data_IF_389434236290
#
_entry.id   IF_389434236290
#
_cell.length_a   1.000
_cell.length_b   1.000
_cell.length_c   1.000
_cell.angle_alpha   90.00
_cell.angle_beta   90.00
_cell.angle_gamma   90.00
#
_symmetry.space_group_name_H-M   'P 1'
#
loop_
_entity.id
_entity.type
_entity.pdbx_description
1 polymer ?
#
# COMPACT_ATOMS: atom_id res chain seq x y z
N UNK A 1 33.83 -17.56 -34.30
CA UNK A 1 32.28 -16.94 -33.36
C UNK A 1 32.16 -17.68 -32.47
N UNK A 2 33.10 -17.12 -31.17
CA UNK A 2 33.07 -17.88 -29.90
C UNK A 2 31.66 -16.49 -28.71
N UNK A 3 30.68 -17.40 -28.50
CA UNK A 3 29.55 -16.99 -27.66
C UNK A 3 30.35 -17.69 -26.28
N UNK A 4 30.80 -17.48 -25.85
CA UNK A 4 30.79 -18.32 -24.44
C UNK A 4 29.32 -17.55 -23.69
N UNK A 5 28.59 -18.58 -23.50
CA UNK A 5 27.23 -19.26 -22.87
C UNK A 5 27.37 -18.75 -21.54
N UNK A 6 26.96 -18.01 -21.14
CA UNK A 6 27.26 -17.83 -19.19
C UNK A 6 25.64 -18.54 -18.29
N UNK A 7 24.93 -19.43 -19.56
CA UNK A 7 23.72 -19.78 -19.19
C UNK A 7 24.21 -21.63 -18.47
N UNK A 8 25.42 -21.75 -18.16
CA UNK A 8 25.46 -22.95 -17.32
C UNK A 8 27.04 -22.40 -16.39
N UNK A 9 26.30 -22.64 -14.79
CA UNK A 9 25.74 -23.62 -13.95
C UNK A 9 25.05 -23.31 -12.89
N UNK A 10 23.68 -23.28 -12.79
CA UNK A 10 23.21 -22.44 -11.47
C UNK A 10 24.25 -22.93 -10.12
N UNK A 11 24.31 -24.56 -10.44
CA UNK A 11 25.28 -25.32 -9.19
C UNK A 11 26.49 -24.45 -8.92
N UNK A 12 27.06 -23.94 -10.14
CA UNK A 12 28.17 -23.16 -9.78
C UNK A 12 28.75 -21.90 -9.12
N UNK A 13 27.12 -21.23 -9.16
CA UNK A 13 26.55 -19.73 -9.03
C UNK A 13 26.19 -20.09 -7.35
N UNK A 14 25.78 -21.42 -6.85
CA UNK A 14 25.35 -21.90 -5.71
C UNK A 14 26.52 -22.06 -4.88
N UNK A 15 27.43 -22.62 -5.76
CA UNK A 15 28.67 -23.44 -4.62
C UNK A 15 29.65 -21.94 -4.74
N UNK A 16 29.57 -21.03 -5.55
CA UNK A 16 30.54 -19.90 -5.22
C UNK A 16 29.75 -19.24 -4.06
N UNK A 17 28.35 -18.99 -3.89
CA UNK A 17 27.35 -18.36 -3.13
C UNK A 17 27.97 -18.95 -1.66
N UNK A 18 28.08 -20.36 -2.02
CA UNK A 18 27.94 -21.18 -0.88
C UNK A 18 29.82 -21.13 0.07
N UNK A 19 30.65 -20.87 -1.11
CA UNK A 19 31.95 -21.06 -0.56
C UNK A 19 32.23 -19.68 -0.18
N UNK A 20 31.74 -18.76 -0.68
CA UNK A 20 31.72 -17.00 -0.44
C UNK A 20 30.73 -16.93 1.00
N UNK A 21 30.33 -17.24 1.45
CA UNK A 21 29.30 -17.34 2.77
C UNK A 21 29.93 -17.91 4.38
N UNK A 22 31.51 -18.49 3.86
CA UNK A 22 32.51 -18.79 4.64
C UNK A 22 31.87 -20.13 6.26
N UNK A 23 30.92 -20.55 5.27
CA UNK A 23 30.38 -21.72 6.22
C UNK A 23 31.67 -23.02 6.19
N UNK A 24 32.51 -23.47 7.24
CA UNK A 24 33.79 -23.91 7.66
C UNK A 24 34.35 -25.57 6.60
N UNK A 25 35.46 -25.09 6.08
CA UNK A 25 35.58 -26.58 5.74
C UNK A 25 36.30 -27.35 7.10
N UNK A 26 36.05 -28.82 6.93
CA UNK A 26 36.40 -29.62 8.27
C UNK A 26 37.82 -29.24 8.41
N UNK A 27 38.50 -28.72 9.51
CA UNK A 27 40.01 -28.06 9.83
C UNK A 27 40.46 -26.74 10.24
N UNK A 28 38.83 -25.67 9.57
CA UNK A 28 39.09 -24.54 9.77
C UNK A 28 38.50 -24.28 11.46
N UNK A 29 39.34 -23.29 12.13
CA UNK A 29 39.53 -22.42 13.20
C UNK A 29 38.09 -22.29 13.83
N UNK A 30 37.41 -22.70 14.98
CA UNK A 30 36.11 -22.38 14.96
C UNK A 30 36.19 -20.90 15.22
N UNK A 31 34.48 -20.49 14.57
CA UNK A 31 34.18 -19.28 14.05
C UNK A 31 33.89 -18.40 15.55
N UNK A 32 34.92 -17.72 15.95
CA UNK A 32 34.75 -17.47 17.49
C UNK A 32 33.39 -17.02 17.62
N UNK A 33 33.41 -17.88 19.03
CA UNK A 33 32.07 -17.63 19.86
C UNK A 33 31.73 -16.77 20.63
N UNK A 34 32.50 -15.42 19.98
CA UNK A 34 31.97 -14.76 20.83
C UNK A 34 30.77 -13.89 21.06
N UNK A 35 30.29 -14.31 21.88
CA UNK A 35 28.50 -13.46 22.12
C UNK A 35 28.62 -12.51 22.03
N UNK A 36 29.61 -11.54 22.50
CA UNK A 36 29.46 -9.69 22.29
C UNK A 36 29.30 -9.32 20.78
N UNK A 37 30.35 -9.93 20.32
CA UNK A 37 30.59 -10.07 18.30
C UNK A 37 28.75 -10.15 17.56
N UNK A 38 28.24 -11.38 18.42
CA UNK A 38 26.96 -11.80 17.75
C UNK A 38 25.44 -10.63 18.35
N UNK A 39 26.10 -10.39 19.17
CA UNK A 39 25.42 -9.25 20.18
C UNK A 39 25.08 -8.03 19.13
N UNK A 40 26.63 -7.78 18.79
CA UNK A 40 26.72 -6.64 17.83
C UNK A 40 25.96 -6.42 16.36
N UNK A 41 26.08 -7.87 15.81
CA UNK A 41 25.77 -8.05 14.60
C UNK A 41 24.23 -8.46 14.66
N UNK A 42 23.65 -8.80 15.95
CA UNK A 42 22.25 -8.70 16.03
C UNK A 42 21.85 -7.50 16.08
N UNK A 43 22.32 -6.35 16.76
CA UNK A 43 22.05 -5.24 17.04
C UNK A 43 22.14 -4.19 15.68
N UNK A 44 23.38 -4.32 14.99
CA UNK A 44 23.19 -3.85 13.48
C UNK A 44 22.16 -4.46 12.67
N UNK A 45 22.27 -5.65 12.67
CA UNK A 45 21.03 -6.24 11.84
C UNK A 45 19.68 -5.91 12.05
N UNK A 46 18.92 -5.67 13.62
CA UNK A 46 17.93 -4.75 13.86
C UNK A 46 17.91 -3.83 13.36
N UNK A 47 18.74 -2.53 13.15
CA UNK A 47 19.07 -1.47 12.66
C UNK A 47 18.48 -1.49 11.15
N UNK A 48 19.14 -2.03 10.72
CA UNK A 48 18.71 -2.57 9.12
C UNK A 48 17.27 -3.18 8.89
N UNK A 49 16.85 -4.13 9.99
CA UNK A 49 15.59 -4.50 9.70
C UNK A 49 14.62 -3.14 9.93
N UNK A 50 14.77 -2.08 10.94
CA UNK A 50 14.35 -1.09 11.25
C UNK A 50 13.93 -0.33 9.79
N UNK A 51 14.94 -0.20 8.88
CA UNK A 51 15.16 0.71 8.02
C UNK A 51 14.13 0.32 6.79
N UNK A 52 14.75 -1.12 6.69
CA UNK A 52 13.58 -1.90 5.49
C UNK A 52 12.40 -1.23 6.14
N UNK A 53 11.72 -2.17 7.17
CA UNK A 53 10.34 -1.88 7.61
C UNK A 53 9.93 -0.51 7.28
N UNK A 54 10.59 0.58 7.46
CA UNK A 54 10.16 1.60 7.30
C UNK A 54 10.05 2.29 5.86
N UNK A 55 10.96 1.37 4.97
CA UNK A 55 10.81 1.96 3.48
C UNK A 55 9.66 1.11 2.76
N UNK A 56 9.20 -0.61 3.32
CA UNK A 56 8.20 -0.84 2.85
C UNK A 56 6.79 0.03 3.64
N UNK A 57 6.70 0.86 4.58
CA UNK A 57 5.64 1.38 4.94
C UNK A 57 5.27 2.60 4.31
N UNK A 58 6.47 3.43 3.81
CA UNK A 58 6.42 4.66 2.65
C UNK A 58 6.42 4.03 1.65
N UNK A 59 6.26 3.25 1.01
CA UNK A 59 5.87 2.25 -0.16
C UNK A 59 4.64 2.13 -0.56
N UNK A 60 3.89 1.26 0.40
CA UNK A 60 2.62 1.43 0.49
C UNK A 60 1.82 2.49 0.78
N UNK A 61 2.28 3.72 1.41
CA UNK A 61 1.70 4.96 1.82
C UNK A 61 1.62 5.30 0.29
N UNK A 62 2.90 5.12 -0.62
CA UNK A 62 3.21 5.53 -2.20
C UNK A 62 1.96 4.93 -2.79
N UNK A 63 1.39 3.71 -2.60
CA UNK A 63 0.81 2.96 -3.75
C UNK A 63 -0.92 3.19 -3.21
N UNK A 64 -1.07 3.59 -1.89
CA UNK A 64 -2.48 3.62 -1.12
C UNK A 64 -2.94 5.16 -2.13
N UNK A 65 -2.09 6.31 -1.78
CA UNK A 65 -2.52 7.66 -2.71
C UNK A 65 -1.99 7.51 -3.94
N UNK A 66 -1.62 6.47 -4.90
CA UNK A 66 -1.82 6.22 -6.15
C UNK A 66 -3.12 5.80 -6.33
N UNK A 67 -3.16 5.09 -5.65
CA UNK A 67 -4.78 4.17 -5.51
C UNK A 67 -5.78 4.97 -5.54
N UNK A 68 -5.92 5.82 -4.28
CA UNK A 68 -6.68 7.10 -4.37
C UNK A 68 -7.12 8.18 -5.80
N UNK A 69 -5.90 8.17 -6.38
CA UNK A 69 -5.45 9.48 -7.60
C UNK A 69 -6.63 8.65 -8.91
N UNK A 70 -6.18 7.37 -8.59
CA UNK A 70 -6.64 6.52 -10.13
C UNK A 70 -8.41 6.50 -9.66
N UNK A 71 -8.85 6.13 -7.99
CA UNK A 71 -9.74 6.23 -7.96
C UNK A 71 -10.97 7.70 -8.30
N UNK A 72 -9.87 8.68 -8.31
CA UNK A 72 -10.48 9.97 -8.53
C UNK A 72 -10.92 10.31 -9.87
N UNK A 73 -9.79 9.94 -10.71
CA UNK A 73 -9.38 10.11 -12.26
C UNK A 73 -10.86 8.87 -12.39
N UNK A 74 -11.04 7.93 -12.15
CA UNK A 74 -12.17 7.11 -12.72
C UNK A 74 -13.74 7.70 -12.47
N UNK A 75 -13.73 8.50 -11.18
CA UNK A 75 -15.13 9.37 -10.97
C UNK A 75 -15.12 10.30 -11.97
N UNK A 76 -13.90 10.96 -12.10
CA UNK A 76 -13.94 12.41 -12.89
C UNK A 76 -14.10 11.54 -14.63
N UNK A 77 -14.00 10.67 -14.86
CA UNK A 77 -14.25 9.77 -16.49
C UNK A 77 -15.78 9.19 -16.42
N UNK A 78 -16.07 8.68 -15.51
CA UNK A 78 -17.60 8.22 -14.90
C UNK A 78 -18.41 9.20 -15.30
N UNK A 79 -18.20 10.85 -14.87
CA UNK A 79 -18.61 11.91 -14.83
C UNK A 79 -18.60 12.53 -16.35
N UNK A 80 -17.73 12.71 -17.11
CA UNK A 80 -17.60 12.77 -18.56
C UNK A 80 -18.12 12.13 -19.23
N UNK A 81 -18.66 11.16 -18.93
CA UNK A 81 -19.50 10.07 -20.14
C UNK A 81 -20.75 10.15 -19.58
N UNK A 82 -21.31 10.46 -18.42
CA UNK A 82 -22.64 10.76 -17.63
C UNK A 82 -22.94 12.02 -18.68
N UNK A 83 -21.96 12.86 -18.70
CA UNK A 83 -22.95 13.98 -19.17
C UNK A 83 -22.63 14.09 -20.00
N UNK A 84 -22.47 13.07 -21.15
CA UNK A 84 -22.73 12.89 -22.68
C UNK A 84 -23.97 12.09 -22.89
N UNK A 85 -24.69 11.74 -21.45
CA UNK A 85 -25.94 10.89 -21.92
C UNK A 85 -26.73 12.02 -21.15
N UNK A 86 -27.65 12.25 -21.81
CA UNK A 86 -28.80 13.10 -21.28
C UNK A 86 -29.35 11.97 -19.71
N UNK A 87 -29.63 11.26 -19.33
CA UNK A 87 -30.06 10.47 -18.47
C UNK A 87 -28.97 10.83 -16.89
N UNK A 88 -27.42 11.43 -16.71
CA UNK A 88 -26.96 11.80 -16.40
C UNK A 88 -27.61 12.81 -15.10
N UNK A 89 -28.93 13.70 -15.76
CA UNK A 89 -29.37 14.58 -15.18
C UNK A 89 -30.37 15.01 -14.12
N UNK A 90 -30.61 12.66 -13.99
CA UNK A 90 -31.60 11.92 -13.23
C UNK A 90 -30.78 11.31 -11.86
N UNK A 91 -29.33 11.17 -11.72
CA UNK A 91 -28.77 10.72 -10.80
C UNK A 91 -27.92 11.69 -10.06
N UNK A 92 -28.39 11.80 -9.03
CA UNK A 92 -27.74 13.10 -7.72
C UNK A 92 -26.15 12.48 -7.20
N UNK A 93 -26.09 11.19 -7.19
CA UNK A 93 -24.99 10.41 -7.08
C UNK A 93 -23.97 10.65 -8.10
N UNK A 94 -23.91 11.07 -9.69
CA UNK A 94 -23.40 10.91 -10.78
C UNK A 94 -23.24 12.74 -11.22
N UNK A 95 -23.92 13.78 -10.36
CA UNK A 95 -23.60 15.01 -10.66
C UNK A 95 -22.36 15.76 -9.35
N UNK A 96 -21.20 15.81 -9.38
CA UNK A 96 -20.52 16.74 -8.73
C UNK A 96 -20.90 18.16 -8.06
N UNK A 97 -22.03 18.47 -8.75
CA UNK A 97 -22.17 19.43 -8.69
C UNK A 97 -23.41 19.67 -7.30
N UNK A 98 -23.73 18.64 -7.32
CA UNK A 98 -24.98 18.63 -6.58
C UNK A 98 -24.90 17.86 -4.97
N UNK A 99 -23.23 17.32 -4.81
CA UNK A 99 -22.64 16.96 -3.38
C UNK A 99 -22.94 17.44 -2.98
N UNK A 100 -22.76 18.99 -2.65
CA UNK A 100 -22.90 19.63 -1.52
C UNK A 100 -24.16 19.66 -0.95
N UNK A 101 -25.52 19.42 -1.32
CA UNK A 101 -26.60 19.43 -1.24
C UNK A 101 -27.01 18.08 -0.93
N UNK A 102 -26.45 17.03 -1.28
CA UNK A 102 -26.72 15.61 -1.15
C UNK A 102 -26.17 15.24 0.08
N UNK A 103 -24.90 15.78 0.83
CA UNK A 103 -24.56 15.99 1.67
C UNK A 103 -24.84 16.34 2.92
N UNK A 104 -25.49 17.52 2.47
CA UNK A 104 -26.57 18.13 3.88
C UNK A 104 -28.00 17.85 4.27
N UNK A 105 -28.33 16.75 2.75
CA UNK A 105 -29.72 15.77 3.24
C UNK A 105 -29.13 14.79 4.11
N UNK A 106 -28.03 13.74 4.01
CA UNK A 106 -28.06 12.97 5.25
C UNK A 106 -27.34 13.38 6.07
N UNK A 107 -27.42 14.52 6.68
CA UNK A 107 -27.38 15.04 7.90
C UNK A 107 -28.91 15.83 8.78
N UNK A 108 -29.38 16.04 8.04
CA UNK A 108 -30.89 16.23 8.71
C UNK A 108 -31.72 14.94 9.14
N UNK A 109 -31.81 14.70 10.42
CA UNK A 109 -32.93 14.19 11.56
C UNK A 109 -34.24 14.74 10.89
N UNK A 110 -34.92 14.19 10.26
CA UNK A 110 -36.18 14.17 9.85
C UNK A 110 -36.93 14.17 11.28
N UNK A 111 -36.89 15.89 12.03
CA UNK A 111 -37.83 16.00 12.80
C UNK A 111 -38.70 16.48 12.70
N UNK A 112 -39.56 15.05 12.68
CA UNK A 112 -41.53 15.95 12.43
C UNK A 112 -41.96 17.39 13.54
N UNK A 113 -42.12 18.34 12.81
CA UNK A 113 -42.80 19.37 13.90
C UNK A 113 -43.61 18.71 14.29
N UNK A 114 -43.88 19.18 16.11
CA UNK A 114 -44.47 18.51 16.74
C UNK A 114 -46.06 19.61 15.80
N UNK A 115 -47.00 18.77 15.60
CA UNK A 115 -48.20 19.25 15.00
C UNK A 115 -48.75 20.31 16.68
N UNK A 116 -49.57 21.24 16.34
CA UNK A 116 -50.43 22.42 17.16
C UNK A 116 -51.55 21.19 17.44
N UNK A 117 -51.68 20.73 18.53
CA UNK A 117 -52.52 20.03 19.31
C UNK A 117 -53.09 20.83 20.52
N UNK A 118 -53.69 22.26 20.52
CA UNK A 118 -54.80 22.57 21.16
C UNK A 118 -55.80 21.79 20.82
N UNK A 119 -56.60 21.81 22.11
CA UNK A 119 -57.83 21.59 22.48
C UNK A 119 -58.22 21.97 23.62
N UNK A 120 -58.78 23.57 23.43
CA UNK A 120 -60.02 23.61 24.95
C UNK A 120 -60.32 22.87 26.01
N UNK A 121 -60.97 23.37 27.00
CA UNK A 121 -61.54 23.10 28.05
C UNK A 121 -60.95 22.82 29.19
#
# INVERSE_FOLDING_TARGET
>A
MSAENPATDPLEFLKGMWGSMGFAVPGMVTPTLDVNELDKRIADLKTVEGWLRMNLNMLQMSIQGLEMQRATLAAMQAIGQSAGSAEANANPFANPSLWPWNMMQTGAPAGEAPKDDAPEK
#
